data_IF_813827394781
#
_entry.id   IF_813827394781
#
_cell.length_a   1.000
_cell.length_b   1.000
_cell.length_c   1.000
_cell.angle_alpha   90.00
_cell.angle_beta   90.00
_cell.angle_gamma   90.00
#
_symmetry.space_group_name_H-M   'P 1'
#
loop_
_entity.id
_entity.type
_entity.pdbx_description
1 polymer ?
2 non-polymer ?
3 water ?
#
# COMPACT_ATOMS: atom_id res chain seq x y z
N UNK A 1 -12.29 -15.82 6.37
CA UNK A 1 -11.41 -15.21 7.40
C UNK A 1 -12.22 -15.05 8.68
N UNK A 2 -11.57 -15.20 9.83
CA UNK A 2 -12.26 -14.92 11.13
C UNK A 2 -12.67 -13.45 11.23
N UNK A 3 -11.79 -12.57 10.74
CA UNK A 3 -12.07 -11.14 10.59
C UNK A 3 -12.19 -10.81 9.09
N UNK A 4 -13.41 -10.61 8.59
CA UNK A 4 -13.58 -10.49 7.15
C UNK A 4 -12.93 -9.24 6.54
N UNK A 5 -13.00 -8.12 7.25
CA UNK A 5 -12.41 -6.89 6.78
C UNK A 5 -11.52 -6.33 7.89
N UNK A 6 -10.27 -6.07 7.54
CA UNK A 6 -9.36 -5.44 8.44
C UNK A 6 -9.17 -4.00 7.97
N UNK A 7 -9.49 -3.04 8.82
CA UNK A 7 -9.40 -1.65 8.46
C UNK A 7 -8.10 -0.97 8.82
N UNK A 8 -7.92 0.26 8.34
CA UNK A 8 -6.77 1.07 8.75
C UNK A 8 -6.74 1.20 10.29
N UNK A 9 -7.90 1.46 10.88
CA UNK A 9 -8.03 1.54 12.32
C UNK A 9 -7.63 0.22 13.02
N UNK A 10 -8.05 -0.94 12.47
CA UNK A 10 -7.62 -2.22 13.04
C UNK A 10 -6.11 -2.38 12.98
N UNK A 11 -5.52 -1.99 11.85
CA UNK A 11 -4.07 -2.09 11.68
C UNK A 11 -3.29 -1.22 12.65
N UNK A 12 -3.77 -0.01 12.91
CA UNK A 12 -3.15 0.86 13.93
C UNK A 12 -3.12 0.12 15.26
N UNK A 13 -4.25 -0.45 15.65
CA UNK A 13 -4.31 -1.19 16.91
C UNK A 13 -3.37 -2.39 16.94
N UNK A 14 -3.32 -3.15 15.85
CA UNK A 14 -2.46 -4.33 15.77
C UNK A 14 -1.00 -3.93 15.82
N UNK A 15 -0.65 -2.86 15.12
CA UNK A 15 0.73 -2.38 15.10
C UNK A 15 1.14 -1.78 16.45
N UNK A 16 0.28 -0.98 17.07
CA UNK A 16 0.56 -0.48 18.43
C UNK A 16 0.87 -1.63 19.38
N UNK A 17 0.03 -2.64 19.34
CA UNK A 17 0.23 -3.80 20.15
C UNK A 17 1.55 -4.54 19.89
N UNK A 18 1.88 -4.77 18.62
CA UNK A 18 3.06 -5.55 18.25
C UNK A 18 4.37 -4.81 18.57
N UNK A 19 4.35 -3.48 18.46
CA UNK A 19 5.55 -2.65 18.63
C UNK A 19 5.69 -2.06 20.03
N UNK A 20 4.58 -2.05 20.77
CA UNK A 20 4.52 -1.36 22.05
C UNK A 20 4.60 0.15 21.95
N UNK A 21 4.34 0.70 20.77
CA UNK A 21 4.34 2.14 20.57
C UNK A 21 2.94 2.70 20.80
N UNK A 22 2.87 3.99 21.07
CA UNK A 22 1.59 4.64 21.37
C UNK A 22 0.68 4.65 20.16
N UNK A 23 -0.60 4.36 20.40
CA UNK A 23 -1.59 4.36 19.34
C UNK A 23 -1.63 5.70 18.62
N UNK A 24 -1.55 6.81 19.36
CA UNK A 24 -1.55 8.14 18.75
C UNK A 24 -0.38 8.30 17.75
N UNK A 25 0.76 7.69 18.07
CA UNK A 25 1.96 7.79 17.25
C UNK A 25 1.83 6.90 16.04
N UNK A 26 1.31 5.70 16.24
CA UNK A 26 1.14 4.75 15.12
C UNK A 26 0.12 5.34 14.15
N UNK A 27 -0.92 5.97 14.68
CA UNK A 27 -1.95 6.56 13.81
C UNK A 27 -1.39 7.67 12.91
N UNK A 28 -0.52 8.49 13.48
CA UNK A 28 0.14 9.59 12.79
C UNK A 28 1.09 9.03 11.74
N UNK A 29 1.78 7.95 12.09
CA UNK A 29 2.73 7.32 11.15
C UNK A 29 2.04 6.73 9.93
N UNK A 30 0.93 6.01 10.15
CA UNK A 30 0.20 5.38 9.07
C UNK A 30 -0.37 6.45 8.14
N UNK A 31 -0.94 7.51 8.70
CA UNK A 31 -1.52 8.53 7.82
C UNK A 31 -0.42 9.21 6.99
N UNK A 32 0.71 9.49 7.63
CA UNK A 32 1.85 10.08 6.91
C UNK A 32 2.39 9.13 5.85
N UNK A 33 2.49 7.85 6.18
CA UNK A 33 3.01 6.87 5.24
C UNK A 33 2.17 6.81 3.99
N UNK A 34 0.85 6.70 4.16
CA UNK A 34 -0.03 6.68 3.01
C UNK A 34 0.00 7.97 2.22
N UNK A 35 0.10 9.11 2.89
CA UNK A 35 0.23 10.40 2.19
C UNK A 35 1.49 10.45 1.33
N UNK A 36 2.60 9.90 1.85
CA UNK A 36 3.87 9.95 1.14
C UNK A 36 3.88 8.96 -0.02
N UNK A 37 3.17 7.84 0.13
CA UNK A 37 3.06 6.90 -1.00
C UNK A 37 2.28 7.63 -2.10
N UNK A 38 1.14 8.21 -1.75
CA UNK A 38 0.39 9.00 -2.71
C UNK A 38 1.20 10.07 -3.44
N UNK A 39 1.94 10.86 -2.69
CA UNK A 39 2.73 11.94 -3.24
C UNK A 39 3.73 11.37 -4.24
N UNK A 40 4.40 10.29 -3.85
CA UNK A 40 5.38 9.68 -4.75
C UNK A 40 4.75 9.19 -6.06
N UNK A 41 3.62 8.50 -5.96
CA UNK A 41 2.91 8.07 -7.16
C UNK A 41 2.42 9.23 -8.04
N UNK A 42 2.00 10.31 -7.40
CA UNK A 42 1.57 11.52 -8.14
C UNK A 42 2.74 12.12 -8.94
N UNK A 43 3.97 11.98 -8.45
CA UNK A 43 5.16 12.43 -9.16
C UNK A 43 5.65 11.48 -10.23
N UNK A 44 5.10 10.28 -10.25
CA UNK A 44 5.47 9.24 -11.17
C UNK A 44 6.58 8.34 -10.69
N UNK A 45 6.89 8.42 -9.41
CA UNK A 45 7.84 7.50 -8.76
C UNK A 45 7.27 6.08 -8.73
N UNK A 46 8.16 5.08 -8.79
CA UNK A 46 7.83 3.73 -8.35
C UNK A 46 8.03 3.71 -6.82
N UNK A 47 7.18 3.00 -6.09
CA UNK A 47 7.30 2.89 -4.66
C UNK A 47 7.55 1.41 -4.42
N UNK A 48 8.78 1.09 -4.04
CA UNK A 48 9.22 -0.27 -3.88
C UNK A 48 9.28 -0.59 -2.39
N UNK A 49 8.55 -1.62 -1.97
CA UNK A 49 8.52 -2.02 -0.55
C UNK A 49 9.08 -3.43 -0.55
N UNK A 50 10.38 -3.53 -0.31
CA UNK A 50 11.09 -4.78 -0.34
C UNK A 50 10.39 -5.77 0.56
N UNK A 51 10.09 -6.93 0.01
CA UNK A 51 9.47 -7.99 0.77
C UNK A 51 7.97 -7.95 0.77
N UNK A 52 7.38 -6.96 0.09
CA UNK A 52 5.93 -6.75 0.07
C UNK A 52 5.42 -6.58 -1.36
N UNK A 53 5.81 -5.50 -2.02
CA UNK A 53 5.45 -5.30 -3.42
C UNK A 53 5.77 -3.90 -3.89
N UNK A 54 5.42 -3.60 -5.13
CA UNK A 54 5.73 -2.29 -5.70
C UNK A 54 4.47 -1.61 -6.20
N UNK A 55 4.33 -0.33 -5.85
CA UNK A 55 3.32 0.50 -6.49
C UNK A 55 3.93 1.30 -7.64
N UNK A 56 3.15 1.50 -8.68
CA UNK A 56 3.62 2.26 -9.81
C UNK A 56 2.43 2.85 -10.54
N UNK A 57 2.69 3.85 -11.36
CA UNK A 57 1.68 4.42 -12.24
C UNK A 57 1.80 3.78 -13.60
N UNK A 58 0.71 3.17 -14.05
CA UNK A 58 0.70 2.53 -15.36
C UNK A 58 -0.02 3.39 -16.34
N UNK A 59 0.36 3.28 -17.61
CA UNK A 59 -0.27 4.07 -18.65
C UNK A 59 -1.09 3.24 -19.66
N UNK A 60 -2.17 3.84 -20.13
CA UNK A 60 -2.89 3.31 -21.25
C UNK A 60 -2.72 4.33 -22.37
N UNK A 61 -2.17 3.90 -23.51
CA UNK A 61 -2.01 4.75 -24.69
C UNK A 61 -3.37 5.16 -25.23
N UNK A 62 -3.42 6.29 -25.93
CA UNK A 62 -4.68 6.80 -26.48
C UNK A 62 -5.40 5.81 -27.40
N UNK A 63 -4.66 5.07 -28.21
CA UNK A 63 -5.31 4.02 -29.03
C UNK A 63 -6.35 3.17 -28.22
N UNK A 64 -5.86 2.36 -27.30
CA UNK A 64 -6.66 1.60 -26.31
C UNK A 64 -8.18 1.77 -26.45
N UNK A 76 -9.73 6.62 -28.20
CA UNK A 76 -9.99 7.13 -26.86
C UNK A 76 -8.70 7.70 -26.25
N UNK A 77 -8.81 8.55 -25.20
CA UNK A 77 -7.62 9.29 -24.77
C UNK A 77 -6.72 8.49 -23.84
N UNK A 78 -5.46 8.92 -23.75
CA UNK A 78 -4.48 8.25 -22.90
C UNK A 78 -4.86 8.49 -21.44
N UNK A 79 -4.63 7.50 -20.60
CA UNK A 79 -4.97 7.59 -19.19
C UNK A 79 -3.85 6.96 -18.39
N UNK A 80 -3.82 7.25 -17.10
CA UNK A 80 -2.81 6.63 -16.25
C UNK A 80 -3.42 6.36 -14.91
N UNK A 81 -2.93 5.32 -14.26
CA UNK A 81 -3.60 4.80 -13.09
C UNK A 81 -2.62 4.11 -12.16
N UNK A 82 -2.98 4.06 -10.87
CA UNK A 82 -2.07 3.41 -9.94
C UNK A 82 -2.25 1.90 -9.96
N UNK A 83 -1.17 1.16 -9.73
CA UNK A 83 -1.25 -0.28 -9.68
C UNK A 83 -0.24 -0.80 -8.65
N UNK A 84 -0.48 -2.02 -8.20
CA UNK A 84 0.41 -2.71 -7.25
C UNK A 84 0.81 -4.05 -7.82
N UNK A 85 2.12 -4.33 -7.75
CA UNK A 85 2.67 -5.59 -8.19
C UNK A 85 3.16 -6.32 -6.93
N UNK A 86 2.46 -7.38 -6.53
CA UNK A 86 2.89 -8.03 -5.31
C UNK A 86 4.21 -8.76 -5.49
N UNK A 87 5.01 -8.72 -4.45
CA UNK A 87 6.26 -9.42 -4.43
C UNK A 87 6.11 -10.89 -4.22
N UNK A 88 7.20 -11.61 -4.46
CA UNK A 88 7.15 -13.05 -4.33
C UNK A 88 6.78 -13.56 -2.95
N UNK A 89 7.36 -12.96 -1.92
CA UNK A 89 7.05 -13.38 -0.55
C UNK A 89 5.56 -13.30 -0.24
N UNK A 90 4.94 -12.20 -0.67
CA UNK A 90 3.52 -11.98 -0.43
C UNK A 90 2.70 -12.97 -1.27
N UNK A 91 3.10 -13.19 -2.53
CA UNK A 91 2.39 -14.13 -3.39
C UNK A 91 2.44 -15.52 -2.76
N UNK A 92 3.59 -15.89 -2.22
CA UNK A 92 3.77 -17.21 -1.64
C UNK A 92 2.92 -17.40 -0.37
N UNK A 93 2.85 -16.35 0.45
CA UNK A 93 2.09 -16.41 1.72
C UNK A 93 0.57 -16.51 1.50
N UNK A 94 0.09 -16.07 0.34
CA UNK A 94 -1.36 -16.05 0.08
C UNK A 94 -1.86 -17.31 -0.63
N UNK A 95 -0.95 -18.12 -1.14
CA UNK A 95 -1.33 -19.43 -1.66
C UNK A 95 -1.94 -20.31 -0.57
N UNK A 96 -2.89 -21.14 -0.94
CA UNK A 96 -3.41 -22.09 0.03
C UNK A 96 -2.38 -23.20 0.26
X LIG B 1 3.28 3.21 10.80
X LIG B 1 2.92 1.87 11.12
X LIG B 1 4.33 3.19 9.72
X LIG B 1 3.96 2.18 8.78
X LIG B 1 4.41 4.54 9.02
X LIG B 1 5.57 4.70 8.20
#
# INVERSE_FOLDING_TARGET
AAKKTVTKADLVDQVAQATGLKKKDVKAMVDALLAKVEEALANGSKVQLTGFGTFEVRKRKARTGVKPGTKEKIKIPATQYPAFKPGKALKDKVKK
GOL C1 O1 C2 O2 C3 O3
#
